data_IF_670957663716
#
_entry.id   IF_670957663716
#
_cell.length_a   1.000
_cell.length_b   1.000
_cell.length_c   1.000
_cell.angle_alpha   90.00
_cell.angle_beta   90.00
_cell.angle_gamma   90.00
#
_symmetry.space_group_name_H-M   'P 1'
#
loop_
_entity.id
_entity.type
_entity.pdbx_description
1 polymer ?
#
# COMPACT_ATOMS: atom_id res chain seq x y z
N UNK A 1 -10.64 5.36 -15.58
CA UNK A 1 -8.95 5.54 -15.73
C UNK A 1 -7.97 5.11 -15.07
N UNK A 2 -6.43 5.39 -15.00
CA UNK A 2 -5.52 4.75 -14.01
C UNK A 2 -5.58 5.54 -13.25
N UNK A 3 -5.82 5.10 -11.35
CA UNK A 3 -5.40 5.49 -10.70
C UNK A 3 -3.50 5.41 -10.23
N UNK A 4 -3.31 6.39 -9.62
CA UNK A 4 -1.65 6.86 -9.53
C UNK A 4 -1.48 7.70 -8.73
N UNK A 5 -1.04 6.86 -7.41
CA UNK A 5 -0.92 7.74 -5.82
C UNK A 5 0.51 8.64 -6.20
N UNK A 6 1.22 8.62 -6.63
CA UNK A 6 2.24 9.74 -7.28
C UNK A 6 1.80 10.73 -7.71
N UNK A 7 0.49 10.60 -8.64
CA UNK A 7 -0.12 11.46 -8.95
C UNK A 7 -1.17 12.51 -8.14
N UNK A 8 -2.18 11.22 -7.63
CA UNK A 8 -3.26 12.02 -6.72
C UNK A 8 -2.96 12.13 -5.06
N UNK A 9 -2.06 11.65 -4.85
CA UNK A 9 -2.03 11.43 -3.36
C UNK A 9 -0.53 11.98 -2.95
N UNK A 10 -0.10 13.08 -4.04
CA UNK A 10 1.05 13.95 -3.41
C UNK A 10 1.68 14.35 -2.33
N UNK A 11 0.55 15.07 -1.32
CA UNK A 11 0.99 14.94 -0.14
C UNK A 11 1.19 14.11 1.09
N UNK A 12 0.53 12.63 0.74
CA UNK A 12 1.36 11.76 1.26
C UNK A 12 2.48 11.08 1.04
N UNK A 13 2.73 10.94 -0.35
CA UNK A 13 4.03 10.27 -0.71
C UNK A 13 4.98 11.04 -1.53
N UNK A 14 4.75 12.45 -1.65
CA UNK A 14 5.61 12.73 -2.33
C UNK A 14 6.05 14.36 -1.36
N UNK A 15 6.40 13.52 0.06
CA UNK A 15 6.83 15.04 1.10
C UNK A 15 7.97 14.98 0.84
N UNK A 16 8.76 16.31 1.29
CA UNK A 16 10.05 17.14 1.50
C UNK A 16 10.68 16.32 2.65
N UNK A 17 12.34 16.73 2.63
CA UNK A 17 13.28 16.15 3.49
C UNK A 17 12.66 17.26 4.56
N UNK A 18 12.10 18.20 4.85
CA UNK A 18 11.30 18.96 6.25
C UNK A 18 10.39 18.56 7.04
N UNK A 19 10.40 18.65 8.18
CA UNK A 19 9.25 17.91 8.67
C UNK A 19 8.05 18.90 8.51
N UNK A 20 6.83 18.09 8.17
CA UNK A 20 5.25 19.17 8.57
C UNK A 20 4.58 18.34 8.99
N UNK A 21 3.25 18.97 9.22
CA UNK A 21 2.40 18.62 10.24
C UNK A 21 1.12 18.00 8.48
N UNK A 22 0.94 17.09 8.40
CA UNK A 22 -0.17 17.07 7.44
C UNK A 22 -0.91 16.26 8.02
N UNK A 23 -2.51 15.91 7.42
CA UNK A 23 -3.59 15.36 7.68
C UNK A 23 -3.35 13.64 7.25
N UNK A 24 -3.46 13.00 7.39
CA UNK A 24 -3.38 11.34 6.92
C UNK A 24 -5.04 11.35 6.66
N UNK A 25 -6.01 10.89 5.58
CA UNK A 25 -7.12 10.63 5.38
C UNK A 25 -7.58 9.03 5.60
N UNK A 26 -8.64 8.57 6.05
CA UNK A 26 -8.84 7.50 5.72
C UNK A 26 -8.79 6.40 4.92
N UNK A 27 -8.15 5.17 4.83
CA UNK A 27 -7.28 5.19 3.64
C UNK A 27 -8.03 3.44 3.82
N UNK A 28 -7.95 2.16 2.90
CA UNK A 28 -8.23 1.02 3.10
C UNK A 28 -6.71 0.47 2.36
N UNK A 29 -6.84 -0.52 3.53
CA UNK A 29 -5.38 -2.26 3.41
C UNK A 29 -5.42 -2.77 3.23
N UNK A 30 -5.15 -3.75 3.20
CA UNK A 30 -4.72 -5.28 3.33
C UNK A 30 -3.33 -5.36 4.21
N UNK A 31 -3.54 -5.95 4.76
CA UNK A 31 -2.86 -5.94 6.10
C UNK A 31 -2.47 -7.70 6.83
N UNK A 32 -1.48 -7.70 6.77
CA UNK A 32 -0.82 -9.56 7.82
C UNK A 32 0.11 -8.39 9.05
N UNK A 33 -0.90 -8.97 10.32
CA UNK A 33 0.07 -8.63 11.89
C UNK A 33 1.41 -9.90 11.33
N UNK A 34 2.32 -9.09 11.90
CA UNK A 34 3.42 -10.09 12.38
C UNK A 34 4.30 -9.37 13.56
N UNK A 35 5.22 -10.44 13.83
CA UNK A 35 6.28 -10.31 14.76
C UNK A 35 6.96 -11.27 15.06
N UNK A 36 8.88 -10.24 15.42
CA UNK A 36 10.29 -10.28 15.04
C UNK A 36 11.04 -10.39 14.09
N UNK A 37 12.26 -10.45 13.94
CA UNK A 37 12.99 -9.53 13.19
C UNK A 37 12.92 -9.35 11.65
N UNK A 38 12.51 -8.34 10.85
CA UNK A 38 12.05 -7.70 9.42
C UNK A 38 13.41 -8.79 8.54
N UNK A 39 14.60 -9.02 9.19
CA UNK A 39 15.48 -9.38 8.17
C UNK A 39 15.36 -10.94 8.39
N UNK A 40 14.30 -11.19 8.87
CA UNK A 40 14.14 -12.93 8.58
C UNK A 40 12.85 -13.39 7.71
N UNK A 41 13.24 -14.39 7.20
CA UNK A 41 12.31 -15.14 6.25
C UNK A 41 11.09 -14.91 6.34
N UNK A 42 10.15 -14.84 7.42
CA UNK A 42 9.03 -14.94 7.94
C UNK A 42 7.99 -13.38 7.21
N UNK A 43 9.12 -12.17 7.76
CA UNK A 43 9.11 -11.09 6.98
C UNK A 43 8.56 -10.93 5.47
N UNK A 44 9.94 -11.59 5.40
CA UNK A 44 10.05 -11.34 3.21
C UNK A 44 8.67 -12.43 2.91
N UNK A 45 8.40 -13.61 3.12
CA UNK A 45 7.19 -14.17 2.73
C UNK A 45 5.81 -13.62 3.42
N UNK A 46 5.40 -12.81 4.55
CA UNK A 46 4.37 -12.00 4.24
C UNK A 46 4.29 -10.79 3.65
N UNK A 47 5.26 -10.45 3.13
CA UNK A 47 5.75 -8.86 1.89
C UNK A 47 4.84 -9.46 0.29
N UNK A 48 6.02 -10.98 0.48
CA UNK A 48 5.47 -11.79 -0.39
C UNK A 48 3.70 -11.79 -1.21
N UNK A 49 3.30 -12.34 0.04
CA UNK A 49 1.76 -12.71 -0.29
C UNK A 49 1.01 -11.50 -0.42
N UNK A 50 1.34 -9.98 0.55
CA UNK A 50 0.79 -8.63 0.25
C UNK A 50 0.99 -8.38 -0.77
N UNK A 51 2.14 -8.43 -1.73
CA UNK A 51 2.23 -8.25 -3.25
C UNK A 51 1.45 -9.26 -4.06
N UNK A 52 1.27 -10.58 -3.56
CA UNK A 52 0.65 -11.56 -4.60
C UNK A 52 -0.74 -11.02 -4.71
N UNK A 53 -1.46 -10.54 -3.48
CA UNK A 53 -2.98 -9.86 -3.23
C UNK A 53 -2.99 -9.29 -3.88
N UNK A 54 -2.09 -7.83 -3.61
CA UNK A 54 -2.19 -6.80 -4.40
C UNK A 54 -2.13 -6.55 -6.18
N UNK A 55 -1.23 -7.66 -6.67
CA UNK A 55 -1.59 -7.89 -8.07
C UNK A 55 -2.62 -8.42 -8.65
N UNK A 56 -2.86 -9.22 -7.57
CA UNK A 56 -4.19 -9.93 -8.48
C UNK A 56 -5.71 -9.01 -8.30
N UNK A 57 -5.35 -8.62 -6.93
CA UNK A 57 -6.56 -6.76 -7.26
C UNK A 57 -6.48 -6.30 -8.51
N UNK A 58 -5.22 -6.02 -8.80
CA UNK A 58 -5.22 -5.04 -9.24
C UNK A 58 -5.56 -5.26 -10.77
N UNK A 59 -4.79 -6.69 -11.64
CA UNK A 59 -4.96 -7.53 -12.73
C UNK A 59 -6.99 -7.70 -12.83
N UNK A 60 -7.72 -7.57 -11.46
CA UNK A 60 -9.31 -8.01 -11.33
C UNK A 60 -9.51 -6.37 -11.81
N UNK A 61 -9.28 -5.73 -11.62
CA UNK A 61 -9.74 -4.01 -11.98
C UNK A 61 -9.51 -3.64 -13.41
N UNK A 62 -8.46 -4.28 -13.98
CA UNK A 62 -7.89 -4.26 -15.45
C UNK A 62 -8.89 -5.09 -15.91
N UNK A 63 -9.27 -6.22 -15.62
CA UNK A 63 -10.09 -7.32 -16.58
C UNK A 63 -11.37 -6.79 -16.73
N UNK A 64 -11.76 -6.53 -15.47
CA UNK A 64 -13.78 -5.93 -15.40
C UNK A 64 -13.30 -5.15 -14.40
N UNK A 65 -13.53 -3.73 -14.83
CA UNK A 65 -13.78 -2.74 -14.20
C UNK A 65 -14.79 -2.90 -13.16
N UNK A 66 -14.62 -2.88 -11.76
CA UNK A 66 -15.33 -2.38 -10.56
C UNK A 66 -16.32 -1.56 -10.16
N UNK A 67 -15.91 -0.57 -10.93
CA UNK A 67 -16.49 0.39 -10.55
C UNK A 67 -16.18 1.79 -12.00
N UNK A 68 -16.68 2.44 -12.17
CA UNK A 68 -17.00 3.49 -13.37
C UNK A 68 -15.83 4.33 -13.50
N UNK A 69 -14.89 4.82 -12.35
CA UNK A 69 -13.80 6.10 -12.37
C UNK A 69 -12.42 5.68 -12.46
N UNK A 70 -12.41 4.37 -11.84
CA UNK A 70 -10.62 3.45 -12.13
C UNK A 70 -10.89 2.30 -12.45
N UNK A 71 -10.23 1.72 -13.72
CA UNK A 71 -10.25 0.94 -14.53
C UNK A 71 -8.92 0.23 -14.14
N UNK A 72 -7.76 0.74 -13.98
CA UNK A 72 -6.60 0.13 -13.35
C UNK A 72 -6.14 1.20 -11.87
N UNK A 73 -5.09 0.70 -10.87
CA UNK A 73 -4.36 1.72 -10.29
C UNK A 73 -2.85 1.38 -10.20
N UNK A 74 -2.10 2.16 -9.77
CA UNK A 74 -0.31 1.91 -9.64
C UNK A 74 -0.51 1.24 -8.29
N UNK A 75 -0.12 -0.22 -7.97
CA UNK A 75 0.76 -0.57 -6.70
C UNK A 75 0.94 0.36 -5.83
N UNK A 76 0.33 0.90 -4.92
CA UNK A 76 1.15 1.92 -3.50
C UNK A 76 2.44 1.09 -3.00
N UNK A 77 3.16 1.65 -2.49
CA UNK A 77 4.43 1.20 -2.01
C UNK A 77 4.12 0.37 -0.35
N UNK A 78 5.37 -0.74 -0.31
CA UNK A 78 5.06 -1.22 1.28
C UNK A 78 4.82 -0.35 2.08
N UNK A 79 4.15 -0.14 2.94
CA UNK A 79 4.25 0.77 4.78
C UNK A 79 4.09 -0.38 5.40
N UNK A 80 4.60 -0.18 6.86
CA UNK A 80 4.62 -0.49 8.02
C UNK A 80 4.07 -0.32 9.01
N UNK A 81 4.04 -0.99 10.29
CA UNK A 81 3.26 0.13 11.51
C UNK A 81 3.95 -0.97 12.61
N UNK A 82 5.55 -0.49 12.83
CA UNK A 82 6.01 -1.05 13.94
C UNK A 82 5.76 -0.66 15.63
N UNK A 83 5.54 -1.48 16.34
CA UNK A 83 5.17 -1.29 17.65
C UNK A 83 6.09 -2.35 18.26
N UNK A 84 6.51 -1.99 19.68
CA UNK A 84 7.30 -2.68 20.60
C UNK A 84 6.58 -3.82 20.89
N UNK A 85 7.27 -4.94 21.32
CA UNK A 85 6.19 -6.31 21.74
C UNK A 85 5.66 -5.79 23.41
N UNK A 86 4.61 -5.71 23.68
CA UNK A 86 3.90 -5.43 25.67
C UNK A 86 4.92 -6.41 26.43
#
# INVERSE_FOLDING_TARGET
MKYEWRKEAKDLYQVKARPSILQVPGQFYIVIDGKGDPNQEDFSERVGALYALAYAIKMKYKKAPLDDVYTDFTVFPLEGVWRKEK
#
